data_IF_721703477997
#
_entry.id   IF_721703477997
#
_cell.length_a   1.000
_cell.length_b   1.000
_cell.length_c   1.000
_cell.angle_alpha   90.00
_cell.angle_beta   90.00
_cell.angle_gamma   90.00
#
_symmetry.space_group_name_H-M   'P 1'
#
loop_
_entity.id
_entity.type
_entity.pdbx_description
1 polymer ?
#
# COMPACT_ATOMS: atom_id res chain seq x y z
N UNK A 1 -7.52 6.26 20.07
CA UNK A 1 -6.13 6.28 20.60
C UNK A 1 -5.36 5.83 19.84
N UNK A 2 -4.37 6.29 19.30
CA UNK A 2 -2.78 6.52 18.66
C UNK A 2 -1.77 4.90 19.28
N UNK A 3 -2.54 3.79 19.51
CA UNK A 3 -1.42 3.04 19.37
C UNK A 3 0.20 2.82 19.21
N UNK A 4 0.84 3.66 19.92
CA UNK A 4 2.00 3.54 19.22
C UNK A 4 2.58 1.91 19.35
N UNK A 5 3.12 1.70 17.94
CA UNK A 5 3.70 0.24 17.66
C UNK A 5 5.53 0.27 17.21
N UNK A 6 5.98 -0.69 17.79
CA UNK A 6 7.18 -1.06 17.44
C UNK A 6 7.08 -0.74 16.12
N UNK A 7 8.10 -0.09 15.43
CA UNK A 7 8.69 -1.06 13.73
C UNK A 7 8.26 -1.83 13.38
N UNK A 8 8.84 -2.96 14.08
CA UNK A 8 8.42 -4.42 14.13
C UNK A 8 7.15 -4.84 14.05
N UNK A 9 6.14 -4.39 15.12
CA UNK A 9 4.61 -4.94 15.21
C UNK A 9 4.46 -4.09 14.07
N UNK A 10 4.45 -2.89 13.71
CA UNK A 10 3.98 -2.18 12.23
C UNK A 10 4.23 -3.09 10.61
N UNK A 11 5.57 -3.45 10.91
CA UNK A 11 5.91 -4.72 9.49
C UNK A 11 4.79 -5.32 9.63
N UNK A 12 4.73 -6.15 10.84
CA UNK A 12 3.98 -7.48 10.86
C UNK A 12 2.66 -6.99 10.88
N UNK A 13 2.53 -5.98 10.52
CA UNK A 13 0.57 -5.22 10.31
C UNK A 13 0.50 -4.81 8.78
N UNK A 14 1.53 -4.57 8.60
CA UNK A 14 1.40 -3.66 7.20
C UNK A 14 2.11 -5.59 6.33
N UNK A 15 2.45 -6.46 6.47
CA UNK A 15 2.21 -7.36 6.02
C UNK A 15 1.09 -8.13 5.99
N UNK A 16 0.38 -8.50 7.09
CA UNK A 16 -1.15 -8.62 7.54
C UNK A 16 -1.78 -7.97 6.46
N UNK A 17 -1.78 -6.52 6.60
CA UNK A 17 -2.49 -5.56 5.55
C UNK A 17 -2.56 -6.20 4.38
N UNK A 18 -1.21 -6.32 3.63
CA UNK A 18 -0.64 -6.99 2.16
C UNK A 18 -1.51 -8.49 1.85
N UNK A 19 -1.60 -9.39 2.89
CA UNK A 19 -1.79 -10.94 2.77
C UNK A 19 -3.39 -10.61 2.44
N UNK A 20 -3.77 -9.80 3.44
CA UNK A 20 -5.37 -9.85 3.34
C UNK A 20 -5.66 -9.12 2.31
N UNK A 21 -5.07 -8.26 1.71
CA UNK A 21 -5.77 -7.68 0.42
C UNK A 21 -4.87 -8.56 -0.98
N UNK A 22 -4.45 -9.72 -0.85
CA UNK A 22 -4.25 -10.22 -1.68
C UNK A 22 -4.48 -11.67 -1.95
N UNK A 23 -5.34 -12.31 -0.57
CA UNK A 23 -6.74 -13.43 -0.18
C UNK A 23 -7.68 -12.71 -1.04
N UNK A 24 -8.28 -11.88 -0.18
CA UNK A 24 -9.69 -11.40 -0.88
C UNK A 24 -9.52 -11.01 -2.04
N UNK A 25 -8.55 -10.32 -3.07
CA UNK A 25 -8.66 -10.32 -4.26
C UNK A 25 -8.50 -11.37 -5.31
N UNK A 26 -7.74 -12.38 -4.46
CA UNK A 26 -8.04 -13.87 -4.56
C UNK A 26 -8.80 -14.76 -4.74
N UNK A 27 -9.84 -14.28 -3.87
CA UNK A 27 -11.23 -14.70 -3.76
C UNK A 27 -11.95 -14.16 -4.81
N UNK A 28 -11.84 -13.06 -4.67
CA UNK A 28 -12.88 -11.95 -5.57
C UNK A 28 -12.61 -12.21 -7.41
N UNK A 29 -11.31 -12.76 -7.67
CA UNK A 29 -11.14 -13.06 -9.47
C UNK A 29 -11.66 -14.77 -9.17
N UNK A 30 -11.18 -15.48 -8.11
CA UNK A 30 -11.87 -16.85 -8.54
C UNK A 30 -13.66 -17.07 -8.43
N UNK A 31 -14.78 -16.05 -7.77
CA UNK A 31 -15.61 -16.20 -7.77
C UNK A 31 -16.04 -15.34 -9.27
N UNK A 32 -15.43 -14.30 -9.87
CA UNK A 32 -15.48 -14.19 -11.37
C UNK A 32 -15.28 -15.16 -12.14
N UNK A 33 -14.11 -16.01 -12.14
CA UNK A 33 -13.61 -17.05 -13.32
C UNK A 33 -14.71 -18.32 -13.19
N UNK A 34 -15.40 -18.79 -11.54
CA UNK A 34 -16.31 -19.99 -12.09
C UNK A 34 -17.61 -19.43 -12.88
N UNK A 35 -17.70 -18.04 -13.25
CA UNK A 35 -18.42 -17.87 -14.34
C UNK A 35 -18.10 -17.65 -15.52
N UNK A 36 -16.48 -17.93 -15.80
CA UNK A 36 -16.29 -17.44 -17.62
C UNK A 36 -15.61 -18.64 -17.69
N UNK A 37 -15.23 -19.82 -17.10
CA UNK A 37 -14.41 -20.80 -17.87
C UNK A 37 -12.95 -20.47 -18.57
N UNK A 38 -12.42 -19.13 -17.86
CA UNK A 38 -10.75 -18.72 -18.37
C UNK A 38 -10.44 -19.23 -16.96
N UNK A 39 -8.80 -19.31 -17.76
CA UNK A 39 -7.59 -19.64 -16.46
C UNK A 39 -7.43 -18.30 -15.78
N UNK A 40 -7.99 -17.92 -14.58
CA UNK A 40 -7.94 -16.61 -13.81
C UNK A 40 -6.70 -16.43 -13.81
N UNK A 41 -5.95 -14.91 -14.39
CA UNK A 41 -5.05 -14.86 -14.89
C UNK A 41 -4.10 -14.55 -13.03
N UNK A 42 -3.39 -15.13 -12.75
CA UNK A 42 -2.61 -15.14 -11.16
C UNK A 42 -2.88 -13.76 -10.56
N UNK A 43 -3.36 -13.21 -9.46
CA UNK A 43 -3.86 -12.28 -8.76
C UNK A 43 -2.12 -11.98 -8.33
N UNK A 44 -1.19 -11.33 -9.22
CA UNK A 44 0.22 -10.65 -8.62
C UNK A 44 0.14 -8.99 -7.98
N UNK A 45 1.37 -8.92 -8.16
CA UNK A 45 1.88 -7.86 -7.69
C UNK A 45 1.14 -6.73 -8.47
N UNK A 46 1.12 -6.69 -9.62
CA UNK A 46 0.18 -5.20 -10.50
C UNK A 46 -0.99 -5.02 -10.01
N UNK A 47 -2.18 -6.45 -9.50
CA UNK A 47 -3.04 -6.07 -8.85
C UNK A 47 -3.27 -6.14 -7.55
N UNK A 48 -2.17 -6.16 -6.80
CA UNK A 48 -1.93 -6.10 -5.22
C UNK A 48 -1.63 -4.73 -4.75
N UNK A 49 -0.68 -4.50 -5.64
CA UNK A 49 0.45 -3.09 -5.08
C UNK A 49 -0.59 -1.65 -5.50
N UNK A 50 -1.54 -1.67 -6.02
CA UNK A 50 -2.06 -0.37 -6.18
C UNK A 50 -3.09 -0.14 -5.08
N UNK A 51 -3.89 -1.35 -4.24
CA UNK A 51 -4.71 -1.53 -3.65
C UNK A 51 -3.84 -1.25 -2.26
N UNK A 52 -2.69 -2.06 -2.40
CA UNK A 52 -2.24 -1.52 -1.66
C UNK A 52 -1.19 -0.06 -0.48
N UNK A 53 -1.06 0.30 -2.02
CA UNK A 53 -0.72 2.06 -2.29
C UNK A 53 -2.25 2.80 -1.43
N UNK A 54 -3.64 2.61 -1.87
CA UNK A 54 -4.14 3.24 -1.10
C UNK A 54 -4.63 2.82 0.20
N UNK A 55 -4.30 1.27 0.74
CA UNK A 55 -4.92 1.23 2.08
C UNK A 55 -3.52 2.19 2.92
N UNK A 56 -2.16 2.44 2.17
CA UNK A 56 -1.00 3.00 2.97
C UNK A 56 -1.69 4.57 3.26
N UNK A 57 -2.20 4.88 1.95
CA UNK A 57 -2.51 6.21 2.09
C UNK A 57 -3.85 6.74 3.05
N UNK A 58 -4.96 6.24 3.09
CA UNK A 58 -5.80 6.22 3.72
C UNK A 58 -5.68 6.24 5.31
N UNK A 59 -4.56 4.66 5.55
CA UNK A 59 -4.44 4.74 7.09
C UNK A 59 -3.01 5.52 7.74
N UNK A 60 -2.47 6.51 6.38
CA UNK A 60 -1.68 7.35 6.94
C UNK A 60 -0.78 6.76 8.17
N UNK A 61 0.10 6.00 7.93
CA UNK A 61 0.98 5.07 9.60
C UNK A 61 1.89 6.16 10.04
N UNK A 62 1.80 6.82 11.04
CA UNK A 62 2.52 7.79 11.73
C UNK A 62 4.09 7.19 11.64
N UNK A 63 4.87 8.36 10.82
CA UNK A 63 6.61 8.45 11.06
C UNK A 63 6.67 7.05 9.70
N UNK A 64 5.99 6.99 8.77
CA UNK A 64 5.95 5.72 8.33
C UNK A 64 7.17 5.55 7.61
N UNK A 65 8.00 6.38 6.99
CA UNK A 65 9.34 6.54 6.57
C UNK A 65 10.14 5.88 7.51
N UNK A 66 10.52 6.87 8.76
CA UNK A 66 11.30 6.18 9.62
C UNK A 66 10.88 4.97 10.21
N UNK A 67 9.98 4.33 9.68
CA UNK A 67 9.81 2.96 10.29
C UNK A 67 10.30 2.01 9.50
N UNK A 68 10.04 2.36 7.65
CA UNK A 68 10.91 1.78 6.89
C UNK A 68 12.19 1.77 6.99
N UNK A 69 13.03 2.50 7.42
CA UNK A 69 14.42 2.99 7.29
C UNK A 69 14.87 2.13 8.39
N UNK A 70 13.77 2.15 9.94
CA UNK A 70 14.24 1.16 11.02
C UNK A 70 14.20 -0.25 10.12
N UNK A 71 12.83 -0.69 9.67
CA UNK A 71 13.35 -1.95 9.43
C UNK A 71 13.73 -2.44 8.64
N UNK A 72 14.18 -1.65 7.33
CA UNK A 72 15.29 -1.75 6.67
C UNK A 72 17.08 -2.05 7.38
N UNK A 73 17.40 -1.61 8.23
CA UNK A 73 18.61 -1.33 9.31
C UNK A 73 18.59 -2.56 9.76
N UNK A 74 17.86 -2.47 11.05
CA UNK A 74 17.81 -3.44 11.93
C UNK A 74 16.78 -4.81 12.01
N UNK A 75 16.43 -5.27 11.03
CA UNK A 75 15.36 -6.21 10.79
C UNK A 75 16.44 -7.54 10.43
N UNK A 76 16.71 -8.83 11.46
CA UNK A 76 17.22 -9.80 10.76
C UNK A 76 17.30 -10.46 9.15
N UNK A 77 18.14 -10.65 8.57
CA UNK A 77 18.17 -11.19 7.30
C UNK A 77 17.30 -12.28 6.77
N UNK A 78 17.16 -12.94 8.03
CA UNK A 78 16.13 -14.15 7.44
C UNK A 78 15.08 -13.67 7.57
N UNK A 79 14.55 -13.10 8.37
CA UNK A 79 13.05 -12.51 8.27
C UNK A 79 13.03 -11.45 6.90
N UNK A 80 13.85 -11.11 6.33
CA UNK A 80 13.81 -10.34 4.69
C UNK A 80 13.55 -11.04 3.82
N UNK A 81 13.84 -12.41 4.56
CA UNK A 81 13.35 -13.43 2.86
C UNK A 81 12.14 -14.17 3.31
N UNK A 82 11.45 -13.15 3.99
CA UNK A 82 10.11 -13.91 4.66
C UNK A 82 8.54 -12.84 3.32
N UNK A 83 7.83 -12.98 4.02
CA UNK A 83 7.02 -12.37 3.46
C UNK A 83 6.42 -10.72 4.59
N UNK A 84 7.15 -10.41 5.55
CA UNK A 84 7.30 -8.98 6.06
C UNK A 84 8.59 -8.92 5.50
N UNK A 85 9.48 -9.52 4.66
CA UNK A 85 10.59 -8.52 3.73
C UNK A 85 9.73 -8.23 2.10
N UNK A 86 9.14 -8.92 1.98
CA UNK A 86 8.55 -8.54 1.14
C UNK A 86 7.17 -7.57 1.17
N UNK A 87 6.27 -7.25 2.08
CA UNK A 87 5.62 -6.57 2.62
C UNK A 87 6.45 -5.15 2.96
N UNK A 88 7.97 -4.96 3.50
CA UNK A 88 8.53 -4.20 3.26
C UNK A 88 9.11 -3.30 2.35
N UNK A 89 9.27 -4.17 1.13
CA UNK A 89 9.11 -3.79 0.17
C UNK A 89 8.40 -3.37 -0.79
N UNK A 90 7.36 -3.30 -0.74
CA UNK A 90 6.25 -2.69 -1.19
C UNK A 90 5.75 -1.56 -0.62
N UNK A 91 5.84 -1.80 0.89
CA UNK A 91 5.64 -0.74 1.78
C UNK A 91 6.42 0.51 1.31
N UNK A 92 8.20 0.56 0.95
CA UNK A 92 8.93 1.09 0.39
C UNK A 92 8.28 1.73 -0.95
N UNK A 93 7.94 0.78 -1.71
CA UNK A 93 6.90 1.28 -3.32
C UNK A 93 6.05 2.46 -3.13
N UNK A 94 5.15 1.98 -1.99
CA UNK A 94 4.37 2.91 -1.79
C UNK A 94 4.42 4.40 -1.26
N UNK A 95 5.50 4.35 -0.18
CA UNK A 95 6.19 5.57 0.13
C UNK A 95 6.39 6.25 -0.98
N UNK A 96 7.30 5.93 -1.51
CA UNK A 96 7.92 6.52 -3.21
C UNK A 96 7.00 6.75 -4.08
N UNK A 97 5.70 6.22 -3.93
CA UNK A 97 4.82 6.48 -4.92
C UNK A 97 4.13 7.90 -4.63
N UNK A 98 3.43 8.00 -2.90
CA UNK A 98 3.03 8.58 -2.65
C UNK A 98 3.55 10.15 -2.08
N UNK A 99 4.95 9.97 -2.03
CA UNK A 99 5.97 11.05 -2.41
C UNK A 99 6.23 11.88 -3.53
N UNK A 100 5.61 11.39 -4.90
CA UNK A 100 6.37 11.59 -6.13
C UNK A 100 5.38 11.13 -7.31
N UNK A 101 4.66 11.44 -6.56
CA UNK A 101 3.05 11.07 -7.58
C UNK A 101 2.37 12.55 -8.41
N UNK A 102 2.24 12.55 -9.55
CA UNK A 102 1.72 13.48 -10.64
C UNK A 102 0.74 13.44 -10.94
N UNK A 103 -0.08 14.30 -11.79
CA UNK A 103 -1.45 14.15 -12.39
C UNK A 103 -0.86 12.94 -13.60
N UNK A 104 -0.11 12.88 -14.16
CA UNK A 104 0.24 12.74 -15.69
C UNK A 104 0.61 10.85 -14.92
N UNK A 105 0.55 10.60 -13.69
CA UNK A 105 0.49 8.89 -13.05
C UNK A 105 -0.47 8.32 -12.56
N UNK A 106 -1.63 9.15 -12.84
CA UNK A 106 -2.89 8.64 -12.54
C UNK A 106 -3.80 9.21 -14.05
N UNK A 107 -5.26 7.88 -14.17
CA UNK A 107 -5.53 7.81 -15.13
C UNK A 107 -7.15 8.49 -14.68
N UNK A 108 -7.58 8.87 -15.79
CA UNK A 108 -9.43 9.03 -15.01
C UNK A 108 -9.66 10.38 -14.47
N UNK A 109 -8.49 11.46 -14.63
CA UNK A 109 -8.49 12.47 -13.91
C UNK A 109 -9.21 13.60 -14.62
N UNK A 110 -10.13 14.21 -14.49
CA UNK A 110 -10.71 15.20 -15.09
C UNK A 110 -10.21 16.74 -15.33
N UNK A 111 -9.68 17.23 -16.45
CA UNK A 111 -9.47 18.71 -16.33
C UNK A 111 -9.76 19.67 -14.98
N UNK A 112 -8.51 19.65 -14.32
CA UNK A 112 -8.34 20.58 -13.42
C UNK A 112 -8.79 19.72 -11.87
N UNK A 113 -8.77 18.48 -11.79
CA UNK A 113 -9.85 17.66 -10.60
C UNK A 113 -8.36 17.94 -9.90
N UNK A 114 -6.83 17.53 -10.00
CA UNK A 114 -5.71 17.67 -8.97
C UNK A 114 -5.66 18.74 -8.41
N UNK A 115 -5.79 19.56 -9.28
CA UNK A 115 -5.59 21.28 -8.76
C UNK A 115 -6.67 21.34 -7.20
N UNK A 116 -7.65 21.03 -8.22
CA UNK A 116 -9.03 21.51 -6.96
C UNK A 116 -8.82 20.33 -5.89
N UNK A 117 -8.45 19.38 -6.14
CA UNK A 117 -8.19 18.26 -4.87
C UNK A 117 -7.09 18.44 -3.48
N UNK A 118 -5.48 18.95 -4.38
CA UNK A 118 -4.86 19.76 -3.70
C UNK A 118 -4.98 20.53 -2.88
N UNK A 119 -5.47 21.40 -3.40
CA UNK A 119 -5.74 22.85 -2.84
C UNK A 119 -6.94 22.53 -1.78
N UNK A 120 -7.74 22.05 -1.71
CA UNK A 120 -8.30 21.60 -0.60
C UNK A 120 -7.97 21.16 0.59
N UNK A 121 -7.40 20.00 0.25
CA UNK A 121 -6.28 19.27 0.99
C UNK A 121 -4.97 19.86 2.01
N UNK A 122 -4.81 21.18 1.21
CA UNK A 122 -3.66 22.23 2.08
C UNK A 122 -4.50 23.24 2.59
N UNK A 123 -5.91 23.07 2.66
CA UNK A 123 -6.52 24.05 3.53
C UNK A 123 -7.04 23.24 4.74
N UNK A 124 -6.65 21.87 4.46
CA UNK A 124 -7.49 21.36 5.93
C UNK A 124 -6.34 20.59 7.03
N UNK A 125 -5.22 21.67 6.59
CA UNK A 125 -4.00 20.99 7.56
C UNK A 125 -3.52 22.17 8.19
N UNK A 126 -4.37 23.53 8.83
CA UNK A 126 -4.36 24.24 9.38
C UNK A 126 -5.51 24.21 10.48
N UNK A 127 -5.66 23.75 11.02
CA UNK A 127 -7.10 23.53 12.20
C UNK A 127 -6.48 21.94 13.67
#
# INVERSE_FOLDING_TARGET
MHRLRSPAQMLGELAQAFRGITEAACIRAQVHAAGSGEHGDAFGADASLPLFILVVLHANPPMFNSVLTYCERFIPPMQKLTEQGYALTQAHAAASFAESVRPADLNGLQPGEWERNMGTAGMSSVI
#
